data_IF_885590420243
#
_entry.id   IF_885590420243
#
_cell.length_a   1.000
_cell.length_b   1.000
_cell.length_c   1.000
_cell.angle_alpha   90.00
_cell.angle_beta   90.00
_cell.angle_gamma   90.00
#
_symmetry.space_group_name_H-M   'P 1'
#
loop_
_entity.id
_entity.type
_entity.pdbx_description
1 polymer ?
#
# COMPACT_ATOMS: atom_id res chain seq x y z
N UNK A 1 0.30 5.87 1.53
CA UNK A 1 -1.38 6.77 0.96
C UNK A 1 -2.11 5.74 2.26
N UNK A 2 -3.17 7.10 2.61
CA UNK A 2 -3.78 6.84 3.72
C UNK A 2 -5.40 7.43 3.78
N UNK A 3 -5.77 8.10 2.37
CA UNK A 3 -7.06 8.08 1.97
C UNK A 3 -7.91 7.22 1.53
N UNK A 4 -8.01 6.17 1.77
CA UNK A 4 -9.07 5.54 1.34
C UNK A 4 -10.71 5.43 2.05
N UNK A 5 -11.41 5.14 0.77
CA UNK A 5 -12.99 5.42 1.24
C UNK A 5 -13.46 4.23 2.16
N UNK A 6 -12.87 3.68 2.45
CA UNK A 6 -13.17 2.31 3.67
C UNK A 6 -14.60 1.73 3.44
N UNK A 7 -15.00 1.90 2.24
CA UNK A 7 -16.40 1.39 1.59
C UNK A 7 -16.78 0.06 2.76
N UNK A 8 -15.81 -1.03 2.31
CA UNK A 8 -15.92 -2.27 3.18
C UNK A 8 -15.55 -2.52 4.15
N UNK A 9 -14.86 -1.71 4.88
CA UNK A 9 -15.07 -1.49 6.24
C UNK A 9 -15.98 -0.68 7.00
N UNK A 10 -16.78 0.09 6.41
CA UNK A 10 -18.12 0.53 6.87
C UNK A 10 -19.43 -0.74 7.07
N UNK A 11 -19.38 -1.20 6.02
CA UNK A 11 -19.92 -1.83 5.74
C UNK A 11 -20.25 -3.15 7.15
N UNK A 12 -21.32 -3.35 7.36
CA UNK A 12 -21.53 -3.91 8.76
C UNK A 12 -21.75 -5.58 8.34
N UNK A 13 -20.80 -6.29 8.87
CA UNK A 13 -21.09 -7.66 9.04
C UNK A 13 -20.59 -8.12 10.60
N UNK A 14 -21.89 -9.19 11.24
CA UNK A 14 -22.16 -9.78 11.33
C UNK A 14 -21.29 -10.99 12.01
N UNK A 15 -20.56 -11.48 11.22
CA UNK A 15 -19.52 -12.64 11.80
C UNK A 15 -18.37 -12.05 11.99
N UNK A 16 -18.33 -10.74 12.21
CA UNK A 16 -16.85 -10.31 12.12
C UNK A 16 -16.84 -9.89 13.88
N UNK A 17 -16.19 -10.51 15.04
CA UNK A 17 -16.17 -10.67 16.52
C UNK A 17 -15.57 -9.57 16.71
N UNK A 18 -15.80 -7.76 17.10
CA UNK A 18 -15.27 -6.90 17.01
C UNK A 18 -15.54 -6.78 18.21
N UNK A 19 -14.49 -5.89 19.13
CA UNK A 19 -15.07 -5.27 20.39
C UNK A 19 -15.67 -3.57 19.95
N UNK A 20 -16.32 -3.17 20.83
CA UNK A 20 -16.46 -1.74 20.79
C UNK A 20 -16.13 -0.52 20.45
N UNK A 21 -14.98 -0.55 20.06
CA UNK A 21 -13.94 0.12 20.30
C UNK A 21 -13.29 0.29 18.78
N UNK A 22 -13.28 -0.96 18.05
CA UNK A 22 -12.60 -1.37 17.06
C UNK A 22 -14.17 -1.25 15.86
N UNK A 23 -15.46 -2.09 16.16
CA UNK A 23 -16.49 -1.55 15.82
C UNK A 23 -17.01 -0.16 15.43
N UNK A 24 -16.71 0.75 16.39
CA UNK A 24 -16.65 2.11 16.35
C UNK A 24 -15.59 2.88 14.98
N UNK A 25 -14.31 2.11 15.02
CA UNK A 25 -13.29 2.65 14.40
C UNK A 25 -13.22 2.33 12.62
N UNK A 26 -13.95 1.12 12.61
CA UNK A 26 -14.14 0.26 11.33
C UNK A 26 -15.53 1.26 10.53
N UNK A 27 -16.34 1.40 11.73
CA UNK A 27 -18.17 2.56 11.32
C UNK A 27 -17.26 3.61 10.58
N UNK A 28 -16.13 4.32 10.68
CA UNK A 28 -15.48 5.68 10.01
C UNK A 28 -15.01 5.49 8.86
N UNK A 29 -14.54 3.87 8.55
CA UNK A 29 -13.98 3.65 7.60
C UNK A 29 -12.51 4.25 7.44
N UNK A 30 -11.48 4.55 8.58
CA UNK A 30 -10.45 5.40 8.57
C UNK A 30 -9.40 3.68 9.27
N UNK A 31 -9.25 2.77 7.86
CA UNK A 31 -8.29 1.52 8.26
C UNK A 31 -7.17 1.64 8.85
N UNK A 32 -6.29 2.65 8.56
CA UNK A 32 -5.28 3.30 9.23
C UNK A 32 -5.44 3.25 10.96
N UNK A 33 -6.21 3.56 11.51
CA UNK A 33 -6.38 4.26 13.06
C UNK A 33 -7.26 2.57 13.89
N UNK A 34 -7.95 1.37 12.83
CA UNK A 34 -8.13 0.85 13.90
C UNK A 34 -7.29 0.12 14.42
N UNK A 35 -7.65 0.14 15.89
CA UNK A 35 -6.92 -0.48 16.85
C UNK A 35 -7.18 -2.08 17.06
N UNK A 36 -5.76 -2.49 17.09
CA UNK A 36 -5.42 -4.04 17.17
C UNK A 36 -4.40 -3.73 18.83
N UNK A 37 -4.70 -2.99 19.59
CA UNK A 37 -3.37 -2.84 20.67
C UNK A 37 -2.99 -1.56 20.34
N UNK A 38 -2.95 -1.17 19.30
CA UNK A 38 -2.81 0.12 18.74
C UNK A 38 -3.60 0.26 17.56
N UNK A 39 -2.96 1.74 16.80
CA UNK A 39 -3.60 1.74 16.08
C UNK A 39 -3.11 0.87 14.50
N UNK A 40 -3.53 0.50 13.66
CA UNK A 40 -2.91 -0.23 12.40
C UNK A 40 -1.48 0.54 12.02
N UNK A 41 -2.03 1.95 11.67
CA UNK A 41 -0.96 2.73 11.01
C UNK A 41 0.60 2.47 11.69
N UNK A 42 0.16 2.20 13.45
CA UNK A 42 1.51 2.37 14.02
C UNK A 42 2.43 1.60 13.94
N UNK A 43 1.76 0.01 13.24
CA UNK A 43 2.86 -1.12 13.14
C UNK A 43 3.63 -1.27 11.92
N UNK A 44 2.26 -0.33 10.39
CA UNK A 44 3.35 -0.05 9.61
C UNK A 44 4.07 1.15 9.74
N UNK A 45 3.97 1.63 10.51
CA UNK A 45 5.30 3.04 10.69
C UNK A 45 6.23 2.57 11.26
N UNK A 46 6.02 1.44 12.55
CA UNK A 46 7.19 0.98 13.46
C UNK A 46 7.54 0.06 12.33
N UNK A 47 6.98 -0.94 11.61
CA UNK A 47 8.16 -1.69 10.12
C UNK A 47 8.58 -0.88 9.36
N UNK A 48 8.56 0.44 8.97
CA UNK A 48 9.12 1.12 8.19
C UNK A 48 10.75 2.07 8.87
N UNK A 49 10.29 2.33 10.44
CA UNK A 49 11.47 2.49 10.98
C UNK A 49 12.42 1.10 11.32
N UNK A 50 11.68 -0.14 11.39
CA UNK A 50 12.76 -1.29 12.01
C UNK A 50 13.43 -1.11 10.15
N UNK A 51 13.10 -0.88 8.96
CA UNK A 51 13.96 -0.67 7.76
C UNK A 51 14.68 0.15 7.54
N UNK A 52 14.24 1.06 8.20
CA UNK A 52 15.37 2.05 8.70
C UNK A 52 15.09 3.73 7.64
N UNK A 53 13.53 3.98 7.51
CA UNK A 53 13.28 4.84 7.19
C UNK A 53 13.00 5.72 8.17
N UNK A 54 13.57 6.90 8.21
CA UNK A 54 13.43 7.89 8.96
C UNK A 54 12.52 9.02 8.90
N UNK A 55 11.93 8.93 7.69
CA UNK A 55 10.62 10.23 7.71
C UNK A 55 9.69 9.20 6.76
N UNK A 56 8.04 9.68 7.00
CA UNK A 56 7.22 9.27 5.97
C UNK A 56 6.16 10.61 6.04
N UNK A 57 5.60 10.84 4.47
CA UNK A 57 4.88 11.57 3.98
C UNK A 57 3.33 11.13 4.25
N UNK A 58 2.06 11.08 5.18
CA UNK A 58 1.08 10.42 5.27
C UNK A 58 0.03 11.61 3.96
N UNK A 59 -0.28 10.85 3.41
CA UNK A 59 -1.15 11.46 2.05
C UNK A 59 -2.49 11.20 2.60
N UNK A 60 -3.35 12.17 2.94
CA UNK A 60 -4.29 12.01 3.71
C UNK A 60 -5.82 13.04 3.24
N UNK A 61 -7.50 12.69 3.46
CA UNK A 61 -7.97 13.50 3.12
C UNK A 61 -7.96 14.70 4.19
N UNK A 62 -8.76 16.09 3.82
CA UNK A 62 -9.05 17.01 4.67
C UNK A 62 -10.07 16.73 5.53
N UNK A 63 -10.71 15.75 5.54
CA UNK A 63 -11.86 14.87 6.75
C UNK A 63 -11.03 14.02 7.50
N UNK A 64 -9.92 13.56 7.45
CA UNK A 64 -8.98 12.72 8.66
C UNK A 64 -8.26 13.56 9.29
N UNK A 65 -8.87 14.12 9.83
CA UNK A 65 -8.27 14.90 11.03
C UNK A 65 -7.71 14.40 12.29
N UNK A 66 -8.69 13.28 12.63
CA UNK A 66 -8.14 11.96 13.49
C UNK A 66 -6.59 11.49 13.20
N UNK A 67 -6.37 10.84 12.24
CA UNK A 67 -4.81 10.61 11.92
C UNK A 67 -3.82 11.74 12.22
N UNK A 68 -3.94 13.14 11.74
CA UNK A 68 -3.24 14.48 12.20
C UNK A 68 -2.91 14.50 14.05
N UNK A 69 -4.26 14.51 14.76
CA UNK A 69 -4.03 15.00 15.15
C UNK A 69 -3.20 13.52 16.31
N UNK A 70 -3.60 12.33 15.85
CA UNK A 70 -2.87 11.48 17.10
C UNK A 70 -1.04 11.37 16.58
N UNK A 71 -0.84 11.72 15.27
CA UNK A 71 0.74 11.51 15.22
C UNK A 71 1.29 13.18 15.31
N UNK A 72 0.05 14.00 15.73
CA UNK A 72 1.25 15.60 15.92
C UNK A 72 1.19 15.62 17.61
N UNK A 73 0.02 15.22 18.47
CA UNK A 73 -0.23 15.59 19.64
C UNK A 73 -0.35 14.42 20.42
N UNK A 74 -1.17 13.44 20.48
CA UNK A 74 -1.52 11.98 20.99
C UNK A 74 -0.45 10.88 21.04
N UNK A 75 0.48 11.07 20.24
CA UNK A 75 1.27 9.98 20.34
C UNK A 75 2.17 10.00 18.82
N UNK A 76 2.94 11.46 19.08
CA UNK A 76 4.15 11.38 18.16
C UNK A 76 5.20 10.51 17.71
N UNK A 77 5.34 10.06 16.52
CA UNK A 77 6.61 8.96 16.60
C UNK A 77 7.68 9.64 16.96
N UNK A 78 8.55 8.57 17.49
CA UNK A 78 10.31 8.82 17.64
C UNK A 78 11.26 8.72 17.00
N UNK A 79 11.06 7.41 16.37
CA UNK A 79 11.93 6.70 15.27
C UNK A 79 11.76 7.02 13.90
N UNK A 80 10.60 7.82 13.34
CA UNK A 80 10.36 8.07 12.13
C UNK A 80 9.80 9.69 12.38
N UNK A 81 9.86 10.59 11.44
CA UNK A 81 9.20 11.98 11.42
C UNK A 81 8.07 11.60 10.53
N UNK A 82 6.74 12.39 11.04
CA UNK A 82 5.97 12.41 10.09
C UNK A 82 5.24 13.78 9.45
N UNK A 83 5.37 13.56 7.85
CA UNK A 83 4.39 14.55 7.27
C UNK A 83 3.48 14.40 6.96
N UNK A 84 2.62 15.41 6.18
CA UNK A 84 1.35 15.39 5.98
C UNK A 84 1.39 15.70 4.62
N UNK A 85 0.68 15.46 3.63
CA UNK A 85 0.16 16.00 2.17
C UNK A 85 -1.16 15.58 2.65
N UNK A 86 -1.85 16.80 1.59
CA UNK A 86 -3.64 16.41 1.68
C UNK A 86 -4.03 16.32 0.20
N UNK A 87 -4.58 15.10 0.13
CA UNK A 87 -5.01 15.01 -1.29
C UNK A 87 -6.37 15.63 -1.24
N UNK A 88 -6.99 16.88 -1.61
CA UNK A 88 -7.94 17.37 -1.72
C UNK A 88 -9.43 16.28 -2.20
N UNK A 89 -9.43 15.85 -3.06
CA UNK A 89 -10.48 14.98 -3.67
C UNK A 89 -9.93 13.64 -4.07
N UNK A 90 -10.89 12.53 -3.42
CA UNK A 90 -10.69 11.16 -3.97
C UNK A 90 -9.91 10.58 -4.86
N UNK A 91 -9.78 11.38 -6.02
CA UNK A 91 -9.32 11.15 -7.68
C UNK A 91 -8.62 9.82 -7.84
N UNK A 92 -7.71 9.19 -7.25
CA UNK A 92 -7.16 7.83 -7.37
C UNK A 92 -6.02 7.86 -6.49
N UNK A 93 -5.36 6.37 -7.01
CA UNK A 93 -4.14 6.62 -6.12
C UNK A 93 -2.92 7.21 -7.08
N UNK A 94 -2.65 7.49 -7.89
CA UNK A 94 -2.03 8.41 -8.93
C UNK A 94 -1.80 9.79 -8.38
N UNK A 95 -3.35 10.45 -7.85
CA UNK A 95 -3.36 11.77 -7.41
C UNK A 95 -2.83 11.49 -6.28
N UNK A 96 -3.23 10.14 -5.72
CA UNK A 96 -2.64 10.63 -4.14
C UNK A 96 -1.27 10.47 -3.83
N UNK A 97 -0.05 9.90 -4.59
CA UNK A 97 1.10 9.50 -5.00
C UNK A 97 1.51 11.40 -5.50
N UNK A 98 1.17 12.08 -6.49
CA UNK A 98 1.07 13.06 -6.58
C UNK A 98 1.05 14.18 -5.82
N UNK A 99 -0.01 14.05 -5.03
CA UNK A 99 0.19 15.13 -3.43
C UNK A 99 1.66 15.13 -2.55
N UNK A 100 2.37 14.01 -2.83
CA UNK A 100 3.56 14.11 -2.00
C UNK A 100 4.82 14.27 -2.60
N UNK A 101 4.40 14.59 -4.24
CA UNK A 101 5.76 15.80 -4.92
C UNK A 101 6.19 16.68 -3.68
N UNK A 102 5.65 17.14 -3.16
CA UNK A 102 6.97 18.19 -2.31
C UNK A 102 7.83 17.61 -0.94
N UNK A 103 6.96 16.31 -0.81
CA UNK A 103 7.75 15.63 0.08
C UNK A 103 8.71 14.82 -0.54
N UNK A 104 8.75 14.09 -1.40
CA UNK A 104 9.59 13.83 -2.01
C UNK A 104 10.84 14.17 -2.89
N UNK A 105 10.43 15.78 -3.11
CA UNK A 105 11.32 16.32 -4.04
C UNK A 105 11.96 15.95 -5.34
N UNK A 106 13.29 15.74 -5.21
CA UNK A 106 14.19 15.08 -6.61
C UNK A 106 14.72 13.84 -6.07
N UNK A 107 14.04 12.93 -4.86
CA UNK A 107 14.98 11.75 -4.07
C UNK A 107 13.95 11.06 -4.83
N UNK A 108 14.63 9.99 -4.76
CA UNK A 108 13.92 7.88 -4.39
C UNK A 108 12.95 8.15 -3.36
N UNK A 109 11.85 7.59 -3.36
CA UNK A 109 10.94 7.50 -2.41
C UNK A 109 9.97 6.33 -2.64
N UNK A 110 9.74 5.72 -1.00
CA UNK A 110 9.02 4.67 -1.10
C UNK A 110 7.60 4.58 -1.03
N UNK A 111 6.22 4.30 -1.75
CA UNK A 111 5.15 4.07 -1.82
C UNK A 111 4.69 2.93 -1.44
N UNK A 112 3.79 2.96 -0.16
CA UNK A 112 3.05 1.62 0.26
C UNK A 112 1.64 2.54 0.72
N UNK A 113 0.80 1.61 0.87
CA UNK A 113 -0.57 1.58 1.08
C UNK A 113 -0.68 1.64 2.62
N UNK A 114 -1.40 2.12 3.37
CA UNK A 114 -1.39 1.99 4.46
C UNK A 114 -2.48 1.06 5.59
N UNK A 115 -3.14 0.63 4.86
CA UNK A 115 -3.62 -0.71 5.62
C UNK A 115 -3.23 -2.13 4.87
N UNK A 116 -1.89 -2.16 4.38
CA UNK A 116 -0.96 -3.33 4.30
C UNK A 116 0.04 -3.13 5.69
N UNK A 117 0.09 -4.30 5.85
CA UNK A 117 1.36 -4.58 6.52
C UNK A 117 2.70 -5.58 5.82
N UNK A 118 3.72 -5.09 5.74
CA UNK A 118 4.76 -5.57 5.02
C UNK A 118 5.75 -6.02 5.68
N UNK A 119 6.50 -7.31 5.41
CA UNK A 119 7.77 -7.93 6.13
C UNK A 119 8.56 -6.37 5.85
N UNK A 120 9.52 -6.46 7.24
CA UNK A 120 10.50 -5.70 7.08
C UNK A 120 11.62 -5.80 6.32
N UNK A 121 12.12 -7.14 5.98
CA UNK A 121 13.02 -7.53 5.13
C UNK A 121 12.71 -6.93 3.68
N UNK A 122 11.30 -7.00 2.55
CA UNK A 122 10.97 -6.65 1.81
C UNK A 122 11.01 -4.73 1.83
N UNK A 123 10.92 -4.15 2.90
CA UNK A 123 10.91 -2.54 3.13
C UNK A 123 12.17 -2.50 2.87
N UNK A 124 13.05 -2.95 3.76
CA UNK A 124 15.24 -2.73 3.70
C UNK A 124 15.38 -2.95 2.25
N UNK A 125 14.92 -4.29 1.73
CA UNK A 125 15.52 -4.48 0.42
C UNK A 125 15.00 -3.56 -0.25
N UNK A 126 13.46 -2.94 -0.21
CA UNK A 126 13.03 -1.85 -0.86
C UNK A 126 13.91 -0.15 -0.67
N UNK A 127 14.14 -0.38 -0.01
CA UNK A 127 15.27 1.06 0.68
C UNK A 127 16.30 1.42 0.17
N UNK A 128 17.42 -0.13 0.01
CA UNK A 128 18.28 -0.42 -0.29
C UNK A 128 18.32 -0.52 -1.67
N UNK A 129 17.74 -0.56 -2.68
CA UNK A 129 17.67 -0.80 -4.95
C UNK A 129 18.25 0.44 -5.15
N UNK A 130 18.25 1.59 -4.92
CA UNK A 130 18.94 2.63 -5.31
C UNK A 130 18.46 2.84 -6.37
N UNK A 131 16.97 2.28 -6.56
CA UNK A 131 16.72 3.07 -8.16
C UNK A 131 15.16 2.88 -7.89
N UNK A 132 14.43 2.87 -8.81
CA UNK A 132 12.90 2.75 -9.24
C UNK A 132 12.83 1.30 -9.37
N UNK A 133 11.56 0.50 -8.48
CA UNK A 133 11.30 -0.65 -8.74
C UNK A 133 9.98 -1.12 -7.69
N UNK A 134 9.88 -2.39 -8.14
CA UNK A 134 8.70 -2.94 -7.27
C UNK A 134 8.56 -3.87 -6.41
N UNK A 135 8.37 -4.21 -5.28
CA UNK A 135 8.06 -5.59 -4.66
C UNK A 135 6.96 -6.29 -4.98
N UNK A 136 7.30 -7.26 -5.47
CA UNK A 136 6.16 -7.94 -6.31
C UNK A 136 5.81 -9.50 -4.97
N UNK A 137 5.11 -10.15 -4.56
CA UNK A 137 4.53 -11.16 -3.69
C UNK A 137 4.18 -12.47 -4.76
N UNK A 138 5.02 -13.31 -4.47
CA UNK A 138 4.18 -14.59 -4.90
C UNK A 138 2.83 -14.90 -4.57
N UNK A 139 1.74 -15.23 -5.45
CA UNK A 139 0.66 -15.50 -5.10
C UNK A 139 0.37 -16.49 -4.66
N UNK A 140 0.97 -18.06 -4.53
CA UNK A 140 0.65 -18.83 -3.96
C UNK A 140 0.91 -18.67 -2.38
N UNK A 141 2.23 -17.93 -2.20
CA UNK A 141 2.44 -17.57 -0.66
C UNK A 141 1.54 -16.96 -0.08
N UNK A 142 1.23 -15.39 -0.60
CA UNK A 142 -0.09 -14.29 0.02
C UNK A 142 -1.25 -15.32 0.18
N UNK A 143 -1.62 -16.55 -0.67
CA UNK A 143 -2.89 -17.26 -0.20
C UNK A 143 -3.01 -18.29 0.98
N UNK A 144 -1.57 -18.44 0.92
CA UNK A 144 -1.29 -19.82 1.56
C UNK A 144 -0.57 -18.80 3.41
N UNK A 145 -0.22 -17.99 3.59
CA UNK A 145 0.73 -17.51 4.61
C UNK A 145 0.10 -15.84 4.92
N UNK A 146 -1.31 -15.42 4.23
CA UNK A 146 -1.77 -13.87 4.65
C UNK A 146 -2.60 -14.15 5.17
N UNK A 147 -3.35 -13.24 5.20
CA UNK A 147 -5.02 -13.07 5.58
C UNK A 147 -5.49 -12.60 4.60
N UNK A 148 -5.35 -12.74 3.04
CA UNK A 148 -5.69 -12.73 2.04
C UNK A 148 -6.68 -13.86 1.31
N UNK A 149 -7.96 -14.05 1.18
CA UNK A 149 -8.18 -15.23 -0.05
C UNK A 149 -7.93 -15.29 -1.00
N UNK A 150 -8.24 -16.27 -1.54
CA UNK A 150 -7.74 -16.55 -3.32
C UNK A 150 -8.39 -15.88 -3.73
N UNK A 151 -9.71 -15.31 -4.01
CA UNK A 151 -11.04 -14.76 -4.40
C UNK A 151 -10.62 -12.89 -3.96
N UNK A 152 -9.48 -12.86 -3.74
CA UNK A 152 -9.71 -11.52 -3.13
C UNK A 152 -8.15 -11.30 -3.70
N UNK A 153 -7.10 -11.85 -3.80
CA UNK A 153 -5.84 -12.20 -4.26
C UNK A 153 -5.87 -11.71 -5.72
N UNK A 154 -7.07 -12.60 -6.22
CA UNK A 154 -7.36 -12.41 -8.01
C UNK A 154 -7.82 -10.77 -8.36
N UNK A 155 -8.23 -10.15 -7.14
CA UNK A 155 -8.51 -8.84 -7.73
C UNK A 155 -7.27 -7.96 -7.48
N UNK A 156 -6.38 -8.17 -7.23
CA UNK A 156 -4.80 -7.32 -7.32
C UNK A 156 -4.21 -7.47 -8.60
N UNK A 157 -3.25 -6.42 -9.02
CA UNK A 157 -2.37 -6.03 -9.90
C UNK A 157 -1.51 -7.71 -10.06
N UNK A 158 -1.66 -8.18 -11.22
CA UNK A 158 -0.64 -8.41 -11.89
C UNK A 158 0.78 -8.40 -12.26
N UNK A 159 1.47 -8.77 -12.41
CA UNK A 159 3.61 -8.35 -12.48
C UNK A 159 3.52 -9.14 -14.06
N UNK A 160 3.67 -8.25 -15.21
CA UNK A 160 4.41 -9.39 -16.04
C UNK A 160 5.93 -8.64 -16.27
N UNK A 161 7.40 -9.68 -15.48
CA UNK A 161 8.02 -9.64 -15.57
C UNK A 161 9.16 -9.57 -16.89
N UNK A 162 9.72 -9.15 -17.60
CA UNK A 162 10.70 -9.13 -18.95
C UNK A 162 12.00 -9.74 -18.44
N UNK A 163 12.87 -9.76 -19.46
CA UNK A 163 14.02 -10.89 -19.79
C UNK A 163 14.65 -10.12 -18.81
N UNK A 164 15.02 -9.17 -18.26
CA UNK A 164 16.36 -8.06 -17.94
C UNK A 164 15.92 -8.03 -16.15
N UNK A 165 14.65 -8.78 -15.82
CA UNK A 165 14.43 -8.99 -14.47
C UNK A 165 13.84 -7.33 -14.13
N UNK A 166 13.60 -6.82 -14.98
CA UNK A 166 12.28 -5.41 -15.00
C UNK A 166 10.66 -5.34 -15.03
N UNK A 167 10.25 -4.65 -14.83
CA UNK A 167 8.60 -4.73 -14.53
C UNK A 167 8.34 -4.67 -16.15
N UNK A 168 8.12 -5.88 -16.73
CA UNK A 168 7.29 -5.43 -18.72
C UNK A 168 6.15 -4.52 -18.39
N UNK A 169 4.79 -5.38 -17.57
CA UNK A 169 3.82 -4.75 -17.57
C UNK A 169 2.75 -5.00 -15.99
N UNK A 170 2.40 -4.00 -15.78
CA UNK A 170 1.48 -4.44 -14.58
C UNK A 170 -0.54 -4.22 -15.45
N UNK A 171 -0.68 -5.30 -14.79
CA UNK A 171 -2.26 -5.81 -15.08
C UNK A 171 -3.17 -5.88 -14.12
N UNK A 172 -4.12 -5.11 -13.75
CA UNK A 172 -5.14 -4.61 -12.87
C UNK A 172 -6.19 -5.52 -13.88
N UNK A 173 -6.52 -6.05 -12.72
CA UNK A 173 -7.60 -7.19 -12.04
C UNK A 173 -7.86 -8.09 -14.07
N UNK A 174 -6.18 -8.85 -14.08
CA UNK A 174 -6.88 -9.61 -15.24
C UNK A 174 -7.18 -10.76 -15.13
N UNK A 175 -7.90 -10.93 -16.20
CA UNK A 175 -8.84 -12.78 -16.81
C UNK A 175 -8.14 -13.61 -16.31
N UNK A 176 -8.69 -14.68 -16.33
CA UNK A 176 -8.37 -16.38 -16.14
C UNK A 176 -7.30 -16.52 -17.36
N UNK A 177 -7.66 -16.12 -17.90
CA UNK A 177 -7.15 -15.93 -19.63
C UNK A 177 -5.30 -15.99 -19.33
N UNK A 178 -5.54 -14.28 -19.12
CA UNK A 178 -4.06 -13.50 -19.42
C UNK A 178 -3.48 -13.93 -17.67
N UNK A 179 -4.16 -14.72 -16.71
CA UNK A 179 -3.33 -14.89 -15.58
C UNK A 179 -2.73 -16.43 -16.13
N UNK A 180 -3.41 -17.30 -16.93
CA UNK A 180 -2.07 -18.31 -17.43
C UNK A 180 -1.49 -18.34 -18.68
N UNK A 181 -1.66 -17.01 -19.35
CA UNK A 181 -0.70 -16.86 -19.93
C UNK A 181 0.79 -15.95 -19.36
N UNK A 182 1.03 -15.73 -18.23
CA UNK A 182 2.21 -15.11 -17.47
C UNK A 182 2.92 -16.09 -17.14
N UNK A 183 2.61 -17.44 -16.87
CA UNK A 183 3.59 -18.48 -16.48
C UNK A 183 3.54 -18.76 -14.99
N UNK A 184 4.75 -19.58 -14.41
CA UNK A 184 4.52 -19.68 -12.98
C UNK A 184 6.15 -19.26 -12.56
N UNK A 185 6.11 -19.11 -11.77
CA UNK A 185 5.81 -17.86 -10.02
C UNK A 185 4.35 -17.02 -10.71
N UNK A 186 3.26 -16.97 -10.29
CA UNK A 186 2.46 -15.62 -10.49
C UNK A 186 2.80 -14.34 -9.30
N UNK A 187 3.36 -13.50 -9.66
CA UNK A 187 3.34 -12.15 -9.04
C UNK A 187 2.01 -11.52 -8.91
N UNK A 188 2.23 -10.51 -7.70
CA UNK A 188 1.16 -9.75 -7.43
C UNK A 188 1.76 -8.62 -6.26
N UNK A 189 1.19 -7.70 -7.52
CA UNK A 189 1.89 -6.22 -6.73
C UNK A 189 0.79 -6.08 -5.46
N UNK A 190 1.19 -5.95 -4.44
CA UNK A 190 0.50 -5.11 -2.86
C UNK A 190 1.08 -3.87 -3.17
N UNK A 191 1.05 -3.09 -4.22
CA UNK A 191 1.59 -1.51 -3.85
C UNK A 191 2.71 -1.10 -3.13
N UNK A 192 3.95 -2.03 -3.28
CA UNK A 192 4.96 -1.42 -2.53
C UNK A 192 6.03 -0.81 -3.55
N UNK A 193 6.16 0.52 -3.64
CA UNK A 193 7.15 1.00 -4.80
C UNK A 193 8.05 1.82 -4.11
N UNK A 194 9.18 1.56 -5.12
CA UNK A 194 10.14 2.69 -5.16
C UNK A 194 10.28 3.42 -6.47
N UNK A 195 9.73 5.00 -6.62
CA UNK A 195 10.08 5.96 -7.44
C UNK A 195 10.81 6.82 -7.38
N UNK A 196 11.28 7.29 -8.73
CA UNK A 196 12.10 8.32 -8.75
C UNK A 196 11.02 9.68 -9.01
N UNK A 197 11.31 10.72 -9.32
CA UNK A 197 10.67 11.73 -9.82
C UNK A 197 9.73 11.39 -11.02
N UNK A 198 10.22 10.78 -12.31
CA UNK A 198 9.73 10.69 -13.83
C UNK A 198 7.94 10.61 -12.70
N UNK A 199 7.63 9.36 -12.20
CA UNK A 199 6.57 9.44 -11.43
C UNK A 199 5.26 9.92 -11.31
N UNK A 200 5.56 11.66 -11.28
CA UNK A 200 5.08 12.66 -10.75
C UNK A 200 4.56 12.91 -12.20
N UNK A 201 5.16 13.08 -13.36
CA UNK A 201 5.14 13.45 -14.77
C UNK A 201 4.32 12.30 -15.39
N UNK A 202 4.33 11.03 -14.99
CA UNK A 202 3.21 10.03 -15.25
C UNK A 202 2.08 10.08 -14.99
N UNK A 203 2.00 10.39 -13.24
CA UNK A 203 0.16 10.64 -12.62
C UNK A 203 0.00 11.91 -13.30
N UNK A 204 0.53 13.00 -14.05
CA UNK A 204 0.10 14.09 -14.52
C UNK A 204 -0.62 13.87 -16.49
N UNK A 205 0.21 12.87 -17.04
CA UNK A 205 -0.44 12.88 -18.04
C UNK A 205 -1.32 11.40 -18.14
N UNK A 206 -1.87 10.64 -17.42
CA UNK A 206 -2.67 9.56 -17.61
C UNK A 206 -4.18 10.45 -17.38
N UNK A 207 -5.20 9.65 -17.80
CA UNK A 207 -6.65 10.01 -17.98
C UNK A 207 -7.30 9.13 -16.73
N UNK A 208 -8.34 9.74 -16.50
CA UNK A 208 -9.02 8.73 -15.50
C UNK A 208 -9.31 6.97 -16.21
N UNK A 209 -9.66 6.37 -15.77
CA UNK A 209 -9.71 5.04 -15.61
C UNK A 209 -11.38 4.85 -15.85
N UNK A 210 -11.71 3.69 -16.15
CA UNK A 210 -13.27 3.21 -16.74
C UNK A 210 -14.44 3.60 -15.33
N UNK A 211 -13.18 3.57 -13.75
CA UNK A 211 -13.96 4.07 -12.58
C UNK A 211 -14.13 5.23 -12.52
N UNK A 212 -13.35 5.97 -13.35
CA UNK A 212 -13.12 7.55 -12.86
C UNK A 212 -12.01 7.83 -11.87
N UNK A 213 -11.22 6.81 -11.77
CA UNK A 213 -9.79 6.97 -10.83
C UNK A 213 -8.86 6.98 -11.70
N UNK A 214 -8.10 7.83 -11.28
CA UNK A 214 -6.33 8.36 -11.45
C UNK A 214 -5.84 6.69 -10.89
N UNK A 215 -5.57 5.87 -11.34
CA UNK A 215 -5.00 4.62 -11.35
C UNK A 215 -3.68 4.76 -11.15
N UNK A 216 -3.00 4.46 -10.21
CA UNK A 216 -1.07 4.39 -10.07
C UNK A 216 -0.52 3.43 -11.39
N UNK A 217 -1.14 1.55 -11.52
CA UNK A 217 -0.67 1.25 -11.92
C UNK A 217 -0.51 1.90 -13.81
N UNK A 218 -1.93 2.27 -14.07
CA UNK A 218 -1.88 3.22 -15.32
C UNK A 218 -0.33 4.53 -15.36
N UNK A 219 0.00 5.18 -14.25
CA UNK A 219 0.66 6.03 -14.37
C UNK A 219 2.20 5.39 -14.12
N UNK A 220 2.40 4.24 -13.67
CA UNK A 220 3.58 2.84 -13.73
C UNK A 220 3.60 2.74 -15.24
N UNK A 221 2.71 2.30 -15.60
CA UNK A 221 2.59 1.70 -16.97
C UNK A 221 3.10 3.09 -18.24
N UNK A 222 2.93 4.45 -17.83
CA UNK A 222 3.03 5.48 -18.78
C UNK A 222 4.29 5.72 -18.30
N UNK A 223 4.75 5.60 -17.28
CA UNK A 223 6.02 5.88 -16.81
C UNK A 223 7.16 4.75 -17.79
N UNK A 224 6.52 3.95 -17.94
CA UNK A 224 7.52 2.64 -18.71
C UNK A 224 7.82 2.85 -20.02
N UNK A 225 6.38 2.92 -20.64
CA UNK A 225 6.04 3.33 -21.94
C UNK A 225 6.48 4.17 -23.09
N UNK A 226 5.78 6.00 -22.29
CA UNK A 226 6.36 6.85 -22.82
C UNK A 226 7.63 7.62 -22.20
N UNK A 227 8.06 7.79 -20.79
CA UNK A 227 8.79 8.37 -20.32
C UNK A 227 10.59 7.79 -19.96
N UNK A 228 10.21 5.87 -20.77
CA UNK A 228 11.63 5.26 -20.61
C UNK A 228 11.89 4.96 -19.51
N UNK A 229 11.29 4.76 -18.16
CA UNK A 229 11.10 4.61 -16.69
C UNK A 229 11.72 3.08 -16.67
N UNK A 230 12.67 2.29 -16.07
CA UNK A 230 12.90 1.09 -15.65
C UNK A 230 12.47 1.05 -14.21
N UNK A 231 11.66 0.02 -13.99
CA UNK A 231 11.12 -1.12 -12.46
C UNK A 231 12.03 -1.98 -12.50
N UNK A 232 12.93 -1.92 -11.55
CA UNK A 232 13.50 -2.98 -11.10
C UNK A 232 12.38 -3.92 -10.11
N UNK A 233 12.56 -5.35 -10.55
CA UNK A 233 11.59 -5.88 -9.70
C UNK A 233 12.18 -7.00 -8.95
N UNK A 234 11.97 -6.50 -7.13
CA UNK A 234 12.14 -7.35 -6.24
C UNK A 234 11.34 -8.71 -6.29
N UNK A 235 11.21 -10.30 -6.10
CA UNK A 235 10.45 -10.80 -5.82
C UNK A 235 10.25 -11.55 -4.28
N UNK A 236 9.25 -11.50 -3.51
CA UNK A 236 9.03 -11.95 -2.43
C UNK A 236 8.08 -13.27 -2.37
N UNK A 237 8.28 -14.08 -0.99
CA UNK A 237 7.63 -15.19 -0.66
C UNK A 237 7.48 -15.25 0.84
N UNK A 238 6.94 -14.05 1.22
CA UNK A 238 6.76 -13.77 2.56
C UNK A 238 5.51 -13.17 2.87
N UNK A 239 4.29 -13.52 3.38
CA UNK A 239 2.82 -12.45 3.88
C UNK A 239 2.79 -10.93 3.50
N UNK A 240 2.06 -10.28 2.69
CA UNK A 240 1.80 -9.26 3.41
C UNK A 240 0.22 -9.44 4.43
N UNK A 241 0.05 -8.58 4.85
CA UNK A 241 -1.35 -8.54 5.78
C UNK A 241 -1.68 -7.05 5.00
N UNK A 242 -3.13 -7.57 5.03
CA UNK A 242 -4.39 -6.24 3.88
C UNK A 242 -5.26 -6.27 5.33
N UNK A 243 -5.62 -4.97 6.18
CA UNK A 243 -6.53 -4.48 6.63
C UNK A 243 -7.94 -3.92 5.45
N UNK A 244 -8.81 -4.82 4.92
CA UNK A 244 -9.77 -4.49 4.15
C UNK A 244 -10.84 -4.32 4.58
N UNK A 245 -11.26 -5.24 4.95
CA UNK A 245 -13.09 -5.69 5.93
C UNK A 245 -12.93 -5.76 7.12
N UNK A 246 -14.14 -5.74 8.01
CA UNK A 246 -14.31 -6.13 9.37
C UNK A 246 -13.60 -7.06 9.73
N UNK A 247 -13.68 -8.40 9.40
CA UNK A 247 -13.51 -9.50 9.42
C UNK A 247 -11.76 -9.95 9.42
N UNK A 248 -11.13 -9.19 8.45
CA UNK A 248 -9.34 -8.47 8.81
C UNK A 248 -8.84 -8.55 10.14
N UNK A 249 -9.77 -7.86 10.79
CA UNK A 249 -9.38 -7.09 12.10
C UNK A 249 -8.91 -8.33 13.00
N UNK A 250 -9.77 -9.39 13.30
CA UNK A 250 -9.36 -9.97 14.27
C UNK A 250 -7.87 -10.94 13.45
N UNK A 251 -8.11 -11.38 12.32
CA UNK A 251 -6.64 -11.95 12.00
C UNK A 251 -5.42 -11.38 11.85
N UNK A 252 -5.46 -9.95 11.52
CA UNK A 252 -4.06 -9.23 11.43
C UNK A 252 -3.92 -9.24 12.89
N UNK A 253 -5.38 -8.46 13.87
CA UNK A 253 -4.28 -8.64 15.19
C UNK A 253 -4.00 -9.88 15.75
N UNK A 254 -4.00 -10.77 16.00
CA UNK A 254 -3.87 -12.33 15.88
C UNK A 254 -2.13 -12.15 15.41
N UNK A 255 -2.25 -11.84 13.73
CA UNK A 255 -0.65 -12.32 13.25
C UNK A 255 0.18 -11.38 13.95
N UNK A 256 -0.37 -9.79 14.54
CA UNK A 256 0.53 -9.06 14.91
C UNK A 256 1.02 -9.29 16.13
N UNK A 257 0.54 -10.25 16.77
CA UNK A 257 0.24 -10.51 18.69
C UNK A 257 1.53 -10.41 18.66
N UNK A 258 2.46 -9.84 19.53
CA UNK A 258 3.47 -10.11 20.07
C UNK A 258 4.70 -8.77 19.50
N UNK A 259 3.87 -8.16 18.68
CA UNK A 259 4.89 -6.72 17.86
C UNK A 259 4.48 -5.84 18.93
N UNK A 260 5.22 -4.89 19.05
CA UNK A 260 5.56 -3.70 19.79
C UNK A 260 5.37 -2.92 19.02
N UNK A 261 4.64 -2.55 17.80
CA UNK A 261 4.95 -0.86 17.47
C UNK A 261 5.19 0.30 17.85
N UNK A 262 6.68 0.49 17.64
CA UNK A 262 7.15 1.90 17.80
C UNK A 262 7.94 2.78 16.48
N UNK A 263 6.80 3.12 16.47
CA UNK A 263 7.34 4.30 15.47
C UNK A 263 8.36 5.85 15.49
#
# INVERSE_FOLDING_TARGET
MARGLGTRMRKADESAALNREQAAAAGTGIKAMIPIGRPFLDYVLGGLADAGFSEACLVIGPEHRVIRDYYTVQSPPKRIRIEFAVQAQPLGTADAVFAAKEFAGNDLFLVINSDNYYPVAALRAMRELGRAGVALFERDRLVAESNIPEDRVLKFALAKIGLEGCLERILEKPSAEVMRGLGLPVYVSMNCWVFSPVIFRACQAIQPSARGELELSDAVQCAIDALGERFCVLTFQDAVLDMSSRPDIAVVAEKLRGINPNP
#
